data_IF_109582559219
#
_entry.id   IF_109582559219
#
_cell.length_a   1.000
_cell.length_b   1.000
_cell.length_c   1.000
_cell.angle_alpha   90.00
_cell.angle_beta   90.00
_cell.angle_gamma   90.00
#
_symmetry.space_group_name_H-M   'P 1'
#
loop_
_entity.id
_entity.type
_entity.pdbx_description
1 polymer ?
#
# COMPACT_ATOMS: atom_id res chain seq x y z
N UNK A 1 -18.99 -4.13 -17.01
CA UNK A 1 -19.03 -4.44 -15.42
C UNK A 1 -19.07 -3.13 -14.97
N UNK A 2 -20.07 -3.68 -13.57
CA UNK A 2 -19.51 -2.31 -12.52
C UNK A 2 -18.40 -2.40 -11.71
N UNK A 3 -18.03 -1.35 -11.36
CA UNK A 3 -16.48 -1.29 -10.37
C UNK A 3 -16.54 -0.31 -9.72
N UNK A 4 -15.56 -0.88 -8.43
CA UNK A 4 -15.48 0.49 -7.94
C UNK A 4 -14.08 0.25 -7.46
N UNK A 5 -13.16 1.71 -7.13
CA UNK A 5 -12.37 1.48 -6.49
C UNK A 5 -13.00 2.45 -5.02
N UNK A 6 -12.06 1.34 -4.01
CA UNK A 6 -12.60 1.85 -2.60
C UNK A 6 -11.47 1.62 -1.23
N UNK A 7 -11.59 2.61 -0.18
CA UNK A 7 -10.57 2.66 0.61
C UNK A 7 -11.38 2.94 1.52
N UNK A 8 -10.14 2.94 3.00
CA UNK A 8 -10.73 3.62 4.40
C UNK A 8 -10.18 4.74 5.04
N UNK A 9 -10.66 5.41 4.81
CA UNK A 9 -10.30 6.84 5.76
C UNK A 9 -10.60 7.18 6.80
N UNK A 10 -10.42 5.85 7.67
CA UNK A 10 -10.72 6.21 9.45
C UNK A 10 -10.22 7.16 9.91
N UNK A 11 -10.80 7.83 10.26
CA UNK A 11 -10.80 9.12 11.24
C UNK A 11 -9.94 10.31 10.40
N UNK A 12 -9.92 11.61 11.23
CA UNK A 12 -9.99 12.75 10.41
C UNK A 12 -8.91 12.71 9.84
N UNK A 13 -7.40 12.54 10.51
CA UNK A 13 -6.08 12.69 9.56
C UNK A 13 -6.01 12.01 8.11
N UNK A 14 -6.84 11.05 8.13
CA UNK A 14 -6.71 10.46 6.90
C UNK A 14 -7.70 10.62 6.22
N UNK A 15 -8.88 11.07 6.72
CA UNK A 15 -9.70 11.79 5.89
C UNK A 15 -9.06 13.00 5.21
N UNK A 16 -8.33 13.60 5.94
CA UNK A 16 -7.93 15.20 5.36
C UNK A 16 -6.66 14.93 4.26
N UNK A 17 -5.47 13.81 4.82
CA UNK A 17 -4.74 13.30 3.94
C UNK A 17 -5.41 12.52 2.36
N UNK A 18 -6.26 12.19 2.54
CA UNK A 18 -7.35 11.54 1.29
C UNK A 18 -7.18 12.76 0.47
N UNK A 19 -7.73 13.66 1.06
CA UNK A 19 -9.06 14.84 0.35
C UNK A 19 -7.73 15.44 -0.02
N UNK A 20 -6.81 15.78 0.46
CA UNK A 20 -5.84 16.67 0.15
C UNK A 20 -4.83 16.18 -1.07
N UNK A 21 -4.61 14.46 -0.86
CA UNK A 21 -3.58 14.12 -1.79
C UNK A 21 -4.10 13.44 -2.86
N UNK A 22 -4.66 12.49 -2.50
CA UNK A 22 -5.11 11.12 -3.32
C UNK A 22 -6.54 11.84 -3.84
N UNK A 23 -7.92 12.06 -3.57
CA UNK A 23 -8.65 12.49 -4.30
C UNK A 23 -9.15 12.39 -5.51
N UNK A 24 -8.31 13.30 -5.94
CA UNK A 24 -8.11 14.09 -7.05
C UNK A 24 -7.83 13.15 -8.39
N UNK A 25 -6.72 12.79 -7.80
CA UNK A 25 -5.60 11.57 -8.89
C UNK A 25 -6.68 10.12 -9.19
N UNK A 26 -7.28 9.86 -8.03
CA UNK A 26 -8.14 8.49 -8.25
C UNK A 26 -9.66 9.21 -8.62
N UNK A 27 -10.04 10.10 -8.55
CA UNK A 27 -11.06 10.67 -9.67
C UNK A 27 -10.65 10.79 -11.07
N UNK A 28 -9.80 10.95 -11.40
CA UNK A 28 -9.02 11.33 -12.78
C UNK A 28 -9.39 9.84 -13.42
N UNK A 29 -8.16 8.87 -12.47
CA UNK A 29 -8.15 7.61 -12.96
C UNK A 29 -9.63 6.38 -13.06
N UNK A 30 -10.87 6.69 -12.14
CA UNK A 30 -11.85 6.42 -11.86
C UNK A 30 -12.87 6.77 -13.20
N UNK A 31 -12.48 8.08 -13.89
CA UNK A 31 -13.12 8.79 -14.60
C UNK A 31 -13.15 7.49 -16.05
N UNK A 32 -11.10 7.68 -16.30
CA UNK A 32 -10.83 7.53 -17.61
C UNK A 32 -11.33 5.89 -17.86
N UNK A 33 -11.73 4.63 -16.60
CA UNK A 33 -11.68 3.16 -16.51
C UNK A 33 -13.62 2.85 -16.40
N UNK A 34 -13.87 4.03 -15.99
CA UNK A 34 -15.44 3.99 -15.26
C UNK A 34 -15.65 3.36 -13.82
N UNK A 35 -14.65 3.44 -13.07
CA UNK A 35 -15.02 3.19 -11.87
C UNK A 35 -15.69 3.87 -10.92
N UNK A 36 -16.57 3.36 -10.08
CA UNK A 36 -17.57 4.34 -8.65
C UNK A 36 -16.15 4.53 -7.84
N UNK A 37 -15.61 5.87 -7.48
CA UNK A 37 -14.99 5.88 -6.29
C UNK A 37 -15.47 5.74 -4.81
N UNK A 38 -15.64 4.86 -3.95
CA UNK A 38 -15.96 4.95 -2.71
C UNK A 38 -15.24 5.22 -1.44
N UNK A 39 -15.46 5.71 -0.80
CA UNK A 39 -14.17 6.05 0.64
C UNK A 39 -15.03 5.94 1.92
N UNK A 40 -15.00 5.01 2.52
CA UNK A 40 -15.65 4.75 3.53
C UNK A 40 -14.77 5.15 5.06
N UNK A 41 -15.44 6.35 5.40
CA UNK A 41 -15.12 7.06 6.77
C UNK A 41 -14.60 6.73 7.89
N UNK A 42 -16.02 5.75 8.34
CA UNK A 42 -16.66 4.83 9.23
C UNK A 42 -15.89 3.70 9.42
N UNK A 43 -15.62 2.96 10.30
CA UNK A 43 -15.24 1.09 10.49
C UNK A 43 -16.65 0.74 10.24
N UNK A 44 -16.54 -0.35 9.47
CA UNK A 44 -17.47 -1.33 9.28
C UNK A 44 -17.32 -2.46 10.40
N UNK A 45 -16.77 -2.46 11.62
CA UNK A 45 -17.04 -3.36 12.92
C UNK A 45 -16.47 -2.40 13.66
N UNK A 46 -17.58 -2.33 14.58
CA UNK A 46 -17.06 -1.11 15.64
C UNK A 46 -17.23 -2.10 17.13
N UNK A 47 -16.88 -3.47 16.71
CA UNK A 47 -17.03 -4.44 18.22
C UNK A 47 -15.75 -4.05 18.74
N UNK A 48 -15.79 -4.33 19.99
CA UNK A 48 -14.28 -4.78 21.23
C UNK A 48 -13.35 -5.46 20.24
N UNK A 49 -13.59 -6.50 19.71
CA UNK A 49 -12.48 -7.04 18.93
C UNK A 49 -11.80 -6.45 17.47
N UNK A 50 -12.57 -5.27 16.75
CA UNK A 50 -11.89 -4.50 16.24
C UNK A 50 -11.42 -3.00 16.82
N UNK A 51 -12.00 -2.47 17.97
CA UNK A 51 -11.34 -1.55 18.90
C UNK A 51 -9.89 -2.24 19.51
N UNK A 52 -9.42 -3.81 19.58
CA UNK A 52 -8.55 -4.21 20.04
C UNK A 52 -7.40 -3.87 18.86
N UNK A 53 -7.46 -3.78 17.89
CA UNK A 53 -7.38 -4.00 16.54
C UNK A 53 -6.50 -2.40 15.38
N UNK A 54 -5.64 -2.78 14.76
CA UNK A 54 -5.47 -2.04 13.96
C UNK A 54 -6.49 -2.09 12.60
N UNK A 55 -6.95 -0.50 12.86
CA UNK A 55 -8.01 -0.03 11.69
C UNK A 55 -7.71 -0.78 10.73
N UNK A 56 -6.69 -1.19 9.64
CA UNK A 56 -6.15 -1.89 8.85
C UNK A 56 -7.16 -3.10 8.39
N UNK A 57 -7.31 -3.83 9.36
CA UNK A 57 -8.05 -4.95 9.57
C UNK A 57 -9.62 -4.95 9.35
N UNK A 58 -9.71 -3.92 9.03
CA UNK A 58 -11.42 -3.63 8.59
C UNK A 58 -11.32 -3.59 7.12
N UNK A 59 -10.30 -3.83 6.03
CA UNK A 59 -10.21 -4.00 4.52
C UNK A 59 -10.91 -5.46 4.54
N UNK A 60 -10.70 -6.10 5.57
CA UNK A 60 -11.55 -7.68 5.49
C UNK A 60 -12.89 -7.49 5.60
N UNK A 61 -13.40 -6.54 5.82
CA UNK A 61 -15.08 -6.54 5.95
C UNK A 61 -15.18 -5.63 4.26
N UNK A 62 -14.38 -5.08 3.58
CA UNK A 62 -14.96 -4.20 2.83
C UNK A 62 -16.19 -4.88 1.93
N UNK A 63 -16.01 -6.53 1.29
CA UNK A 63 -16.68 -6.93 0.91
C UNK A 63 -17.83 -7.59 1.27
N UNK A 64 -18.23 -6.95 2.89
CA UNK A 64 -19.49 -7.20 3.36
C UNK A 64 -20.44 -5.79 3.52
N UNK A 65 -19.84 -4.81 2.79
CA UNK A 65 -20.30 -3.42 2.76
C UNK A 65 -22.09 -3.65 1.76
N UNK A 66 -22.89 -4.09 2.48
CA UNK A 66 -24.42 -3.82 1.30
C UNK A 66 -23.92 -3.13 0.29
N UNK A 67 -23.47 -1.79 0.29
CA UNK A 67 -23.64 -0.96 -1.23
C UNK A 67 -22.36 -1.78 -2.41
N UNK A 68 -21.73 -2.18 -1.49
CA UNK A 68 -20.71 -2.75 -2.58
C UNK A 68 -21.07 -4.00 -3.11
N UNK A 69 -22.04 -4.40 -2.93
CA UNK A 69 -22.20 -5.90 -3.58
C UNK A 69 -22.99 -5.87 -4.86
N UNK A 70 -23.23 -4.62 -5.73
CA UNK A 70 -23.99 -4.54 -6.69
C UNK A 70 -22.40 -4.20 -8.15
N UNK A 71 -21.34 -3.87 -7.40
CA UNK A 71 -20.04 -3.95 -8.42
C UNK A 71 -19.68 -5.75 -8.93
N UNK A 72 -19.10 -5.99 -9.94
CA UNK A 72 -18.87 -7.17 -9.89
C UNK A 72 -16.89 -6.86 -9.96
N UNK A 73 -16.37 -5.98 -9.96
CA UNK A 73 -15.50 -5.83 -9.23
C UNK A 73 -15.00 -4.45 -8.40
N UNK A 74 -14.28 -4.98 -6.94
CA UNK A 74 -14.11 -4.14 -6.37
C UNK A 74 -12.68 -4.39 -6.31
N UNK A 75 -11.68 -2.62 -6.15
CA UNK A 75 -10.23 -2.92 -6.62
C UNK A 75 -10.21 -1.55 -4.76
N UNK A 76 -9.70 -2.42 -3.91
CA UNK A 76 -9.12 -2.59 -2.37
C UNK A 76 -8.06 -1.50 -3.17
N UNK A 77 -7.92 -0.45 -2.61
CA UNK A 77 -6.69 0.70 -2.52
C UNK A 77 -6.38 1.34 -0.92
N UNK A 78 -5.15 1.30 -0.59
CA UNK A 78 -5.02 1.89 1.12
C UNK A 78 -4.68 3.75 0.13
N UNK A 79 -5.49 4.24 1.74
CA UNK A 79 -5.58 5.51 1.16
C UNK A 79 -4.70 6.50 0.91
N UNK A 80 -3.08 5.87 1.13
CA UNK A 80 -1.80 6.83 0.80
C UNK A 80 -1.11 6.47 -0.11
N UNK A 81 -2.32 5.94 -1.00
CA UNK A 81 -1.74 5.46 -2.42
C UNK A 81 -1.98 6.85 -3.18
N UNK A 82 -0.77 6.83 -4.19
CA UNK A 82 -1.34 7.95 -5.22
C UNK A 82 -1.19 7.39 -6.55
N UNK A 83 -2.59 7.13 -7.20
CA UNK A 83 -2.93 6.92 -8.62
C UNK A 83 -2.23 7.83 -10.09
N UNK A 84 -1.10 7.49 -10.53
CA UNK A 84 -0.90 8.22 -11.58
C UNK A 84 -1.97 8.30 -12.46
N UNK A 85 -2.54 9.37 -13.53
CA UNK A 85 -3.42 9.48 -14.35
C UNK A 85 -2.68 8.32 -15.47
N UNK A 86 -1.67 8.63 -15.65
CA UNK A 86 -1.45 7.91 -16.82
C UNK A 86 -0.92 6.06 -16.65
N UNK A 87 -2.20 5.78 -15.87
CA UNK A 87 -1.83 3.97 -15.26
C UNK A 87 -3.19 3.43 -16.48
N UNK A 88 -2.63 2.18 -16.50
CA UNK A 88 -3.71 1.15 -17.28
C UNK A 88 -4.78 1.06 -16.37
N UNK A 89 -5.56 0.27 -17.45
CA UNK A 89 -6.56 -0.34 -16.10
C UNK A 89 -5.97 -1.35 -15.14
N UNK A 90 -6.55 -1.31 -14.23
CA UNK A 90 -5.71 -2.09 -13.31
C UNK A 90 -6.40 -3.44 -13.35
N UNK A 91 -7.83 -3.68 -13.67
CA UNK A 91 -8.34 -4.72 -13.55
C UNK A 91 -8.49 -5.34 -14.79
N UNK A 92 -7.88 -4.66 -16.11
CA UNK A 92 -7.73 -5.70 -17.37
C UNK A 92 -6.63 -6.91 -17.08
N UNK A 93 -7.40 -8.04 -17.18
CA UNK A 93 -6.60 -9.49 -17.36
C UNK A 93 -6.91 -10.29 -16.13
N UNK A 94 -7.45 -9.39 -14.75
CA UNK A 94 -7.70 -9.81 -14.06
C UNK A 94 -9.30 -11.01 -14.01
N UNK A 95 -9.66 -12.00 -13.69
CA UNK A 95 -10.61 -12.94 -13.95
C UNK A 95 -11.42 -13.02 -12.43
N UNK A 96 -12.84 -12.56 -12.52
CA UNK A 96 -13.53 -12.63 -11.00
C UNK A 96 -13.34 -13.17 -10.11
N UNK A 97 -13.05 -14.92 -10.49
CA UNK A 97 -12.58 -15.84 -9.51
C UNK A 97 -11.05 -15.77 -8.54
N UNK A 98 -10.70 -14.79 -9.78
CA UNK A 98 -8.70 -14.70 -9.35
C UNK A 98 -8.49 -13.39 -8.35
N UNK A 99 -7.91 -13.09 -7.64
CA UNK A 99 -7.53 -11.75 -6.91
C UNK A 99 -6.31 -11.73 -7.75
N UNK A 100 -6.40 -10.10 -8.32
CA UNK A 100 -5.69 -9.05 -9.05
C UNK A 100 -4.75 -8.83 -7.67
N UNK A 101 -3.67 -9.13 -7.44
CA UNK A 101 -2.61 -8.80 -6.47
C UNK A 101 -0.88 -8.35 -6.67
N UNK A 102 -0.23 -8.08 -6.36
CA UNK A 102 1.03 -7.20 -6.32
C UNK A 102 1.74 -8.68 -5.39
N UNK A 103 2.57 -8.98 -6.10
CA UNK A 103 3.89 -10.16 -4.67
C UNK A 103 4.93 -8.79 -4.51
N UNK A 104 4.79 -8.99 -3.36
CA UNK A 104 5.70 -7.58 -2.27
C UNK A 104 7.26 -8.09 -2.72
N UNK A 105 7.54 -9.59 -2.80
CA UNK A 105 8.68 -10.00 -3.16
C UNK A 105 9.40 -9.61 -4.58
N UNK A 106 8.17 -9.18 -5.50
CA UNK A 106 8.83 -9.34 -6.56
C UNK A 106 9.11 -7.71 -6.67
N UNK A 107 9.15 -6.61 -6.20
CA UNK A 107 8.98 -5.42 -5.77
C UNK A 107 10.66 -4.87 -5.41
N UNK A 108 11.28 -4.12 -6.34
CA UNK A 108 10.80 -3.53 -7.49
C UNK A 108 11.42 -4.33 -8.78
N UNK A 109 11.72 -5.46 -8.38
CA UNK A 109 11.95 -7.00 -9.16
C UNK A 109 12.67 -7.57 -8.26
N UNK A 110 12.28 -9.30 -8.55
CA UNK A 110 12.58 -10.22 -7.66
C UNK A 110 14.43 -10.16 -7.65
N UNK A 111 15.35 -9.97 -8.25
CA UNK A 111 16.64 -9.66 -8.37
C UNK A 111 16.80 -9.12 -7.52
N UNK A 112 16.23 -7.97 -7.51
CA UNK A 112 16.71 -6.47 -6.71
C UNK A 112 15.89 -6.39 -5.36
N UNK A 113 15.04 -7.23 -4.89
CA UNK A 113 14.30 -7.05 -3.80
C UNK A 113 14.53 -7.47 -2.50
N UNK A 114 16.12 -8.31 -2.44
CA UNK A 114 17.04 -8.79 -0.92
C UNK A 114 17.42 -7.55 -1.39
N UNK A 115 18.27 -7.18 -2.15
CA UNK A 115 19.23 -5.50 -1.47
C UNK A 115 18.16 -4.48 -1.31
N UNK A 116 17.22 -4.64 -1.90
CA UNK A 116 16.40 -3.21 -0.95
C UNK A 116 16.09 -3.32 0.11
N UNK A 117 15.37 -4.67 0.87
CA UNK A 117 14.96 -4.95 2.02
C UNK A 117 16.19 -5.08 2.94
N UNK A 118 17.63 -5.09 2.82
CA UNK A 118 18.63 -5.12 3.38
C UNK A 118 19.14 -3.60 3.79
N UNK A 119 19.41 -2.56 3.08
CA UNK A 119 19.12 -1.50 2.76
C UNK A 119 17.90 -0.44 3.76
N UNK A 120 16.81 -1.66 3.83
CA UNK A 120 15.72 -0.57 4.79
C UNK A 120 16.00 -1.04 5.83
N UNK A 121 16.52 -2.15 6.63
CA UNK A 121 16.97 -2.69 7.76
C UNK A 121 18.34 -2.03 7.99
N UNK A 122 19.09 -1.56 7.39
CA UNK A 122 19.65 -0.88 7.41
C UNK A 122 19.71 0.44 8.29
N UNK A 123 18.60 0.68 7.28
CA UNK A 123 17.82 2.19 7.83
C UNK A 123 16.89 2.10 9.16
N UNK A 124 15.98 1.41 9.28
CA UNK A 124 15.78 1.42 10.47
C UNK A 124 16.40 1.06 11.76
N UNK A 125 17.72 0.29 11.33
CA UNK A 125 18.55 -0.55 13.20
C UNK A 125 19.53 0.93 13.08
N UNK A 126 19.64 2.00 12.04
CA UNK A 126 20.14 2.89 12.45
C UNK A 126 19.71 4.07 13.15
N UNK A 127 18.09 3.86 12.62
CA UNK A 127 17.43 5.10 13.47
C UNK A 127 16.53 4.55 14.26
N UNK A 128 17.22 3.15 15.30
CA UNK A 128 16.32 2.69 16.28
C UNK A 128 14.21 2.20 15.97
N UNK A 129 14.15 1.98 14.71
CA UNK A 129 12.95 1.48 14.32
C UNK A 129 13.15 0.41 14.49
N UNK A 130 12.09 -0.51 15.09
CA UNK A 130 11.98 -1.87 15.26
C UNK A 130 11.54 -2.25 14.39
N UNK A 131 11.72 -3.66 13.74
CA UNK A 131 11.38 -4.32 12.34
C UNK A 131 11.40 -6.22 12.66
N UNK A 132 10.86 -6.99 12.18
CA UNK A 132 11.29 -8.54 11.76
C UNK A 132 11.73 -8.82 10.53
N UNK A 133 12.89 -9.60 10.68
CA UNK A 133 13.70 -10.01 10.12
C UNK A 133 12.76 -11.22 9.04
N UNK A 134 11.99 -10.45 7.83
CA UNK A 134 11.52 -11.30 6.90
C UNK A 134 12.72 -11.39 5.33
N UNK A 135 13.50 -11.75 5.06
CA UNK A 135 14.39 -11.44 4.23
C UNK A 135 13.73 -12.23 3.08
N UNK A 136 13.04 -13.41 3.34
CA UNK A 136 12.21 -14.14 2.58
C UNK A 136 10.80 -14.56 2.50
N UNK A 137 9.91 -14.61 1.48
CA UNK A 137 8.92 -15.09 1.91
C UNK A 137 8.52 -15.90 2.78
N UNK A 138 9.28 -17.27 3.09
CA UNK A 138 8.90 -18.47 4.36
C UNK A 138 9.23 -17.89 5.66
N UNK A 139 10.27 -16.63 6.14
CA UNK A 139 10.79 -16.16 6.84
C UNK A 139 9.33 -14.65 7.31
N UNK A 140 8.96 -14.45 6.27
CA UNK A 140 7.83 -13.42 6.49
C UNK A 140 6.33 -14.63 7.26
N UNK A 141 6.46 -15.70 6.71
CA UNK A 141 4.84 -16.29 7.13
C UNK A 141 5.76 -17.38 8.86
N UNK A 142 6.84 -17.53 8.69
CA UNK A 142 7.48 -18.27 9.92
C UNK A 142 7.35 -17.43 10.76
N UNK A 143 8.17 -16.37 10.68
CA UNK A 143 8.06 -14.92 11.85
C UNK A 143 6.54 -15.39 12.73
N UNK A 144 5.53 -15.22 11.59
CA UNK A 144 3.95 -14.93 12.01
C UNK A 144 3.56 -16.33 13.02
N UNK A 145 4.39 -17.47 12.73
CA UNK A 145 3.75 -18.53 13.37
C UNK A 145 2.92 -19.55 12.50
N UNK A 146 3.25 -18.87 11.02
CA UNK A 146 2.70 -19.73 9.77
C UNK A 146 3.47 -20.38 9.02
N UNK A 147 3.53 -21.81 9.30
CA UNK A 147 4.04 -22.83 8.53
C UNK A 147 4.09 -23.03 7.07
N UNK A 148 4.44 -21.66 6.35
CA UNK A 148 4.11 -22.19 4.97
C UNK A 148 5.52 -22.22 4.61
N UNK A 149 5.49 -22.61 2.82
CA UNK A 149 6.91 -22.79 1.94
C UNK A 149 6.41 -21.89 0.79
N UNK A 150 5.77 -20.96 0.74
CA UNK A 150 5.59 -19.96 -0.77
C UNK A 150 6.82 -19.21 -1.02
N UNK A 151 7.03 -18.95 -2.20
CA UNK A 151 8.00 -17.95 -3.10
C UNK A 151 7.15 -16.88 -3.17
N UNK A 152 6.24 -16.29 -3.01
CA UNK A 152 5.42 -15.45 -2.86
C UNK A 152 4.67 -14.37 -1.66
N UNK A 153 4.68 -13.05 -2.06
CA UNK A 153 3.84 -12.94 -0.52
C UNK A 153 3.22 -11.64 -1.46
N UNK A 154 1.58 -12.06 -1.28
CA UNK A 154 0.24 -10.73 -2.08
C UNK A 154 0.62 -9.42 -0.60
N UNK A 155 0.57 -8.48 -1.58
CA UNK A 155 0.79 -7.22 -0.84
C UNK A 155 -0.59 -6.08 -1.14
N UNK A 156 -1.03 -6.48 0.24
CA UNK A 156 -2.54 -6.40 0.43
C UNK A 156 -2.63 -4.84 0.80
N UNK A 157 -1.59 -3.92 -0.54
CA UNK A 157 -1.88 -2.58 -0.26
C UNK A 157 -3.46 -2.23 -1.32
N UNK A 158 -3.12 -2.87 -2.74
CA UNK A 158 -3.75 -3.36 -3.65
C UNK A 158 -4.26 -4.48 -4.41
N UNK A 159 -5.27 -4.13 -4.31
CA UNK A 159 -6.23 -5.84 -4.84
C UNK A 159 -7.21 -5.41 -5.64
N UNK A 160 -7.06 -6.38 -6.60
CA UNK A 160 -9.32 -6.65 -7.48
C UNK A 160 -9.27 -7.62 -7.01
N UNK A 161 -10.62 -7.62 -6.75
CA UNK A 161 -11.88 -8.40 -5.72
C UNK A 161 -12.83 -8.46 -6.77
N UNK A 162 -13.73 -9.67 -6.03
CA UNK A 162 -15.19 -9.71 -6.53
C UNK A 162 -15.69 -10.07 -5.22
N UNK A 163 -17.04 -9.12 -5.13
CA UNK A 163 -17.57 -9.51 -4.04
C UNK A 163 -18.10 -11.08 -3.90
N UNK A 164 -18.74 -11.25 -5.28
CA UNK A 164 -19.16 -12.78 -5.12
C UNK A 164 -18.32 -14.01 -5.20
N UNK A 165 -16.61 -13.45 -4.94
CA UNK A 165 -16.25 -15.29 -4.77
C UNK A 165 -15.23 -14.48 -3.87
N UNK A 166 -15.08 -13.71 -3.34
CA UNK A 166 -13.90 -13.27 -2.54
C UNK A 166 -14.10 -13.01 -1.20
N UNK A 167 -15.53 -12.57 -0.92
CA UNK A 167 -16.20 -12.12 0.61
C UNK A 167 -15.83 -12.78 1.60
N UNK A 168 -16.28 -14.23 1.19
CA UNK A 168 -16.16 -15.29 2.41
C UNK A 168 -14.67 -15.35 2.93
N UNK A 169 -13.52 -15.06 2.13
CA UNK A 169 -12.25 -15.69 2.29
C UNK A 169 -11.75 -13.84 3.43
N UNK A 170 -12.09 -13.08 2.72
CA UNK A 170 -11.63 -11.77 3.85
C UNK A 170 -12.66 -12.07 5.17
N UNK A 171 -13.76 -12.19 5.14
CA UNK A 171 -14.34 -12.52 6.33
C UNK A 171 -13.27 -13.76 7.16
N UNK A 172 -13.34 -14.69 6.60
CA UNK A 172 -12.96 -15.42 7.01
C UNK A 172 -11.45 -15.05 7.59
N UNK A 173 -10.31 -14.62 6.91
CA UNK A 173 -9.26 -13.86 7.58
C UNK A 173 -9.59 -12.64 8.51
N UNK A 174 -10.31 -12.21 8.82
CA UNK A 174 -10.61 -11.55 9.75
C UNK A 174 -11.36 -12.01 10.90
N UNK A 175 -12.37 -13.06 10.60
CA UNK A 175 -12.62 -13.79 11.95
C UNK A 175 -11.93 -14.40 12.58
N UNK A 176 -10.75 -15.47 12.14
CA UNK A 176 -10.01 -16.13 12.10
C UNK A 176 -8.75 -16.13 12.91
N UNK A 177 -8.21 -15.02 12.29
CA UNK A 177 -6.81 -14.46 13.12
C UNK A 177 -6.58 -13.61 13.92
N UNK A 178 -5.58 -13.84 14.64
CA UNK A 178 -5.19 -12.14 15.64
C UNK A 178 -4.55 -11.07 15.32
N UNK A 179 -4.45 -9.82 15.65
CA UNK A 179 -3.82 -8.80 15.21
C UNK A 179 -2.54 -8.97 16.38
N UNK A 180 -1.05 -8.93 16.19
CA UNK A 180 -0.40 -8.90 16.91
C UNK A 180 -0.08 -7.59 17.46
N UNK A 181 -0.31 -6.30 16.85
CA UNK A 181 -0.55 -5.24 17.23
C UNK A 181 0.15 -3.80 16.69
N UNK A 182 1.20 -4.50 16.45
CA UNK A 182 2.16 -3.24 16.09
C UNK A 182 3.25 -3.45 14.61
N UNK A 183 3.22 -2.28 13.94
CA UNK A 183 3.04 -2.34 12.42
C UNK A 183 4.24 -2.99 11.89
N UNK A 184 5.36 -3.44 12.19
CA UNK A 184 6.19 -4.87 11.96
C UNK A 184 5.73 -6.44 12.00
N UNK A 185 4.37 -6.45 12.32
CA UNK A 185 3.75 -7.35 12.22
C UNK A 185 2.73 -7.53 10.81
N UNK A 186 3.17 -6.30 10.24
CA UNK A 186 1.98 -6.35 8.74
C UNK A 186 0.62 -6.61 9.18
N UNK A 187 -0.14 -6.22 10.19
CA UNK A 187 -1.19 -6.40 10.77
C UNK A 187 -2.11 -7.71 9.94
N UNK A 188 -3.19 -7.82 9.06
CA UNK A 188 -3.82 -8.44 8.43
C UNK A 188 -3.21 -9.35 6.83
N UNK A 189 -2.22 -8.55 6.65
CA UNK A 189 -1.23 -8.94 5.72
C UNK A 189 -1.01 -10.28 5.60
N UNK A 190 0.15 -10.37 6.28
CA UNK A 190 0.18 -11.84 6.60
C UNK A 190 -0.40 -12.83 6.50
N UNK A 191 -2.01 -13.12 7.23
CA UNK A 191 -2.61 -13.93 7.60
C UNK A 191 -3.75 -13.94 6.08
N UNK A 192 -3.63 -12.80 5.60
CA UNK A 192 -4.91 -12.56 4.46
C UNK A 192 -3.83 -13.19 3.18
N UNK A 193 -2.63 -13.14 3.17
CA UNK A 193 -1.50 -13.18 1.89
C UNK A 193 -1.19 -14.87 1.84
N UNK A 194 -1.24 -15.40 2.91
CA UNK A 194 -1.58 -16.50 3.26
C UNK A 194 -2.85 -17.37 3.20
N UNK A 195 -3.81 -17.01 3.21
CA UNK A 195 -5.03 -17.67 2.74
C UNK A 195 -4.93 -17.44 1.33
N UNK A 196 -5.24 -16.41 0.51
CA UNK A 196 -5.07 -16.33 -1.01
C UNK A 196 -4.32 -17.46 -1.55
N UNK A 197 -3.06 -17.16 -1.35
CA UNK A 197 -1.57 -17.79 -1.65
C UNK A 197 -1.86 -19.67 -1.65
N UNK A 198 -2.64 -20.08 -0.26
CA UNK A 198 -3.28 -21.16 -0.21
C UNK A 198 -4.17 -22.34 -1.14
N UNK A 199 -4.87 -20.88 -1.61
CA UNK A 199 -6.62 -21.40 -2.35
C UNK A 199 -5.86 -21.36 -3.66
N UNK A 200 -4.50 -20.65 -3.70
CA UNK A 200 -3.96 -20.66 -5.67
C UNK A 200 -4.86 -19.83 -6.40
N UNK A 201 -5.23 -18.64 -5.49
CA UNK A 201 -6.98 -17.77 -6.11
C UNK A 201 -5.96 -16.44 -6.80
N UNK A 202 -4.66 -16.41 -6.29
CA UNK A 202 -3.84 -14.78 -6.67
C UNK A 202 -3.68 -15.07 -8.82
N UNK A 203 -3.96 -13.86 -9.03
CA UNK A 203 -3.82 -13.27 -9.91
C UNK A 203 -2.66 -12.13 -10.37
N UNK A 204 -1.19 -12.29 -10.40
CA UNK A 204 -0.47 -11.67 -10.21
C UNK A 204 -0.29 -10.18 -11.56
N UNK A 205 -0.66 -9.35 -11.01
CA UNK A 205 -0.32 -7.81 -11.35
C UNK A 205 1.07 -7.21 -11.58
N UNK A 206 1.24 -6.50 -12.26
CA UNK A 206 2.23 -5.60 -12.68
C UNK A 206 3.03 -5.01 -10.69
N UNK A 207 4.24 -5.14 -10.44
CA UNK A 207 4.58 -4.35 -9.45
C UNK A 207 4.25 -3.35 -8.99
N UNK A 208 4.40 -2.13 -10.33
CA UNK A 208 3.98 -0.74 -11.06
C UNK A 208 2.54 -0.40 -10.18
N UNK A 209 1.49 -1.46 -9.76
CA UNK A 209 0.11 -1.14 -9.13
C UNK A 209 0.51 -1.32 -7.42
N UNK A 210 1.07 -1.29 -7.18
CA UNK A 210 1.42 -1.46 -5.53
C UNK A 210 2.88 -1.03 -4.83
N UNK A 211 3.17 0.16 -5.79
CA UNK A 211 4.89 0.38 -5.81
C UNK A 211 5.36 1.00 -3.96
N UNK A 212 5.90 0.52 -2.94
CA UNK A 212 6.47 1.37 -2.18
C UNK A 212 7.56 1.95 -1.58
N UNK A 213 6.69 3.67 -1.64
CA UNK A 213 8.08 4.67 -1.48
C UNK A 213 8.99 4.15 -0.68
N UNK A 214 9.09 3.83 0.35
CA UNK A 214 10.05 3.81 1.04
C UNK A 214 11.03 2.70 0.64
N UNK A 215 11.02 1.73 0.01
CA UNK A 215 11.54 0.79 -0.67
C UNK A 215 12.11 1.36 -2.12
N UNK A 216 11.55 2.25 -2.51
CA UNK A 216 12.29 3.22 -4.12
C UNK A 216 12.81 4.03 -3.74
N UNK A 217 13.04 4.64 -2.18
CA UNK A 217 13.65 5.69 -1.34
C UNK A 217 14.69 5.11 -1.01
N UNK A 218 15.05 3.84 -0.37
CA UNK A 218 16.49 2.98 0.20
C UNK A 218 17.13 2.65 -1.37
N UNK A 219 16.52 1.86 -1.99
CA UNK A 219 17.10 1.59 -3.34
C UNK A 219 17.66 2.46 -4.08
N UNK A 220 16.73 3.58 -5.15
CA UNK A 220 17.38 4.67 -5.60
C UNK A 220 17.54 5.63 -5.33
N UNK A 221 17.68 5.78 -3.91
CA UNK A 221 17.73 7.53 -3.52
C UNK A 221 18.47 7.64 -2.45
N UNK A 222 18.94 6.64 -1.80
CA UNK A 222 19.31 6.42 -0.24
C UNK A 222 20.19 7.52 0.72
N UNK A 223 20.76 8.50 -0.24
CA UNK A 223 21.07 9.77 0.09
C UNK A 223 20.30 10.90 0.26
N UNK A 224 18.95 10.68 0.20
CA UNK A 224 17.84 11.53 0.90
C UNK A 224 17.85 10.93 2.65
N UNK A 225 17.82 9.91 2.86
CA UNK A 225 18.47 9.08 4.03
C UNK A 225 19.18 9.61 5.00
N UNK A 226 20.38 10.37 4.15
CA UNK A 226 21.92 10.91 4.64
C UNK A 226 21.18 11.50 6.08
N UNK A 227 22.40 11.75 7.22
CA UNK A 227 22.29 12.65 8.14
C UNK A 227 22.29 13.85 8.00
N UNK A 228 21.41 14.47 8.36
CA UNK A 228 21.53 15.93 8.61
C UNK A 228 22.88 16.82 9.26
N UNK A 229 23.46 17.46 8.56
CA UNK A 229 24.06 18.43 9.47
C UNK A 229 23.87 19.58 9.96
N UNK A 230 24.29 19.90 11.28
CA UNK A 230 24.07 21.09 12.21
C UNK A 230 23.16 21.95 11.64
N UNK A 231 23.40 22.78 10.12
CA UNK A 231 22.97 23.89 9.87
C UNK A 231 21.57 23.46 9.24
N UNK A 232 21.39 22.18 8.54
CA UNK A 232 20.37 21.29 8.49
C UNK A 232 19.41 21.15 9.29
N UNK A 233 19.97 20.59 10.52
CA UNK A 233 18.79 20.53 11.62
C UNK A 233 18.39 22.09 12.19
N UNK A 234 19.45 23.05 11.93
CA UNK A 234 18.52 24.58 12.43
C UNK A 234 17.50 24.98 11.24
N UNK A 235 17.24 24.95 10.46
CA UNK A 235 16.64 24.95 9.26
C UNK A 235 15.62 24.29 9.54
N UNK A 236 15.35 23.09 9.88
CA UNK A 236 14.23 21.85 10.22
C UNK A 236 13.54 22.78 11.26
N UNK A 237 14.05 23.58 12.43
CA UNK A 237 13.16 23.64 13.61
C UNK A 237 12.77 24.75 13.22
N UNK A 238 12.98 25.56 12.39
CA UNK A 238 12.52 27.30 11.65
C UNK A 238 11.25 26.46 10.71
N UNK A 239 11.47 25.62 10.26
CA UNK A 239 9.98 25.37 9.49
C UNK A 239 10.64 25.10 7.97
N UNK A 240 12.14 24.64 7.65
CA UNK A 240 12.30 25.15 6.07
C UNK A 240 12.76 23.40 6.11
N UNK A 241 12.96 22.94 5.28
CA UNK A 241 13.62 21.69 4.77
C UNK A 241 14.03 21.86 3.53
N UNK A 242 15.54 22.39 4.12
CA UNK A 242 16.71 22.40 2.62
C UNK A 242 16.82 20.92 1.59
N UNK A 243 16.38 19.93 2.15
CA UNK A 243 15.93 18.95 1.15
C UNK A 243 14.43 18.79 0.49
N UNK A 244 14.15 20.14 0.84
CA UNK A 244 12.47 19.48 0.09
C UNK A 244 12.51 19.53 -1.32
N UNK A 245 13.17 20.77 -2.14
CA UNK A 245 13.48 20.49 -3.74
C UNK A 245 13.58 18.96 -4.02
N UNK A 246 15.15 18.33 -3.78
CA UNK A 246 15.81 17.29 -3.94
C UNK A 246 14.41 16.31 -3.29
N UNK A 247 13.73 16.01 -2.46
CA UNK A 247 12.61 15.09 -2.11
C UNK A 247 12.03 15.17 -2.97
N UNK A 248 11.33 16.63 -3.72
CA UNK A 248 9.93 16.44 -4.69
C UNK A 248 10.66 16.42 -5.73
N UNK A 249 11.60 16.06 -6.29
CA UNK A 249 11.96 15.75 -8.10
C UNK A 249 12.13 14.10 -7.42
N UNK A 250 12.99 13.64 -6.78
CA UNK A 250 12.75 11.96 -6.33
C UNK A 250 11.66 11.45 -6.36
N UNK A 251 10.49 11.67 -5.89
CA UNK A 251 9.12 11.37 -5.43
C UNK A 251 8.53 11.74 -6.44
N UNK A 252 8.44 12.61 -7.34
CA UNK A 252 7.79 12.78 -8.24
C UNK A 252 8.14 12.17 -9.63
N UNK A 253 9.51 11.97 -9.65
CA UNK A 253 10.37 11.15 -10.39
C UNK A 253 9.47 9.51 -10.38
N UNK A 254 9.42 8.99 -9.07
CA UNK A 254 8.87 7.94 -8.53
C UNK A 254 7.36 7.63 -8.84
N UNK A 255 6.87 8.77 -8.75
CA UNK A 255 5.33 8.75 -9.01
C UNK A 255 5.11 8.73 -10.63
N UNK A 256 6.01 9.10 -11.87
CA UNK A 256 5.44 9.29 -12.92
C UNK A 256 6.24 7.77 -13.06
N UNK A 257 7.00 6.74 -12.90
CA UNK A 257 7.40 5.79 -13.22
C UNK A 257 6.85 4.38 -12.81
N UNK A 258 5.74 4.78 -11.87
CA UNK A 258 4.58 3.66 -11.49
C UNK A 258 3.87 4.00 -11.77
N UNK A 259 2.73 2.91 -11.51
CA UNK A 259 1.00 3.38 -11.81
C UNK A 259 0.27 3.59 -10.54
N UNK A 260 1.07 3.05 -9.04
CA UNK A 260 0.09 3.73 -7.91
C UNK A 260 1.51 3.80 -7.02
N UNK A 261 1.60 4.50 -6.58
CA UNK A 261 2.70 5.22 -5.58
C UNK A 261 2.48 5.28 -4.32
N UNK A 262 2.67 3.97 -3.04
CA UNK A 262 2.02 3.52 -1.76
C UNK A 262 3.25 4.06 -1.04
N UNK A 263 2.73 5.01 0.11
CA UNK A 263 3.55 5.96 1.24
C UNK A 263 3.09 5.02 2.39
N UNK A 264 3.50 3.77 2.15
CA UNK A 264 3.70 2.84 3.41
C UNK A 264 4.27 3.39 4.52
N UNK A 265 4.23 2.67 6.00
CA UNK A 265 5.25 2.21 6.70
C UNK A 265 5.79 3.64 7.45
N UNK A 266 4.60 5.07 7.54
CA UNK A 266 4.89 6.28 7.98
C UNK A 266 5.44 7.18 7.03
N UNK A 267 5.03 7.11 5.62
CA UNK A 267 5.86 7.97 4.41
C UNK A 267 4.83 9.09 4.12
N UNK A 268 3.73 8.61 4.82
CA UNK A 268 2.56 10.02 4.04
C UNK A 268 3.03 11.16 4.25
N UNK A 269 3.75 11.76 4.94
CA UNK A 269 4.49 13.06 5.15
C UNK A 269 5.56 13.41 3.98
N UNK A 270 5.86 12.31 3.24
CA UNK A 270 6.24 12.77 1.74
C UNK A 270 5.12 13.20 0.52
N UNK A 271 3.89 12.75 0.88
CA UNK A 271 3.49 13.01 -0.25
C UNK A 271 3.18 14.70 -0.71
N UNK A 272 3.28 15.26 0.16
CA UNK A 272 3.27 16.94 -0.24
C UNK A 272 4.28 17.37 -0.68
N UNK A 273 5.66 16.37 -1.36
CA UNK A 273 6.23 16.84 -2.02
C UNK A 273 6.33 16.41 -3.51
N UNK A 274 5.07 15.72 -3.46
CA UNK A 274 5.09 15.12 -5.12
C UNK A 274 3.74 16.11 -5.65
N UNK A 275 5.18 16.60 -6.85
CA UNK A 275 4.69 17.68 -7.95
C UNK A 275 3.20 16.88 -8.76
N UNK A 276 2.24 17.17 -8.70
CA UNK A 276 1.00 16.34 -9.62
C UNK A 276 0.53 17.52 -11.10
N UNK A 277 1.51 18.46 -10.97
CA UNK A 277 1.24 19.37 -11.70
C UNK A 277 1.99 19.41 -13.09
N UNK A 278 3.22 18.83 -12.48
CA UNK A 278 4.12 18.23 -13.65
C UNK A 278 3.30 16.82 -14.78
N UNK A 279 3.50 17.55 -16.17
CA UNK A 279 3.30 16.37 -16.57
C UNK A 279 4.02 15.59 -17.66
N UNK A 280 5.46 15.20 -17.44
CA UNK A 280 6.25 15.14 -17.93
C UNK A 280 7.28 14.97 -16.87
N UNK A 281 8.37 14.36 -16.84
CA UNK A 281 9.88 13.81 -16.08
C UNK A 281 10.36 14.62 -16.63
N UNK A 282 10.41 15.09 -18.25
CA UNK A 282 11.72 16.38 -18.39
C UNK A 282 11.51 17.53 -17.76
N UNK A 283 10.17 17.62 -17.31
CA UNK A 283 9.75 19.25 -16.78
C UNK A 283 10.09 19.44 -15.31
N UNK A 284 11.26 18.30 -14.80
CA UNK A 284 11.06 18.29 -13.16
C UNK A 284 12.28 19.09 -12.81
#
# INVERSE_FOLDING_TARGET
MAKALVTLAIGKNYELMFEKHCRSLWQHYAEKYQFEVVVLTQPLDNSSKAQSRNPSWQKCLILSEPSLQKYDQVVWVDADILINPNSPDITEGVPLEKIGAVDDYATPSRADHEICLKRLYDFWSKNGIEYIDNLSPTAFYKSFGIDAEFESVVQAGVMVLSPRYHRELLEYVYHSYEDKGSGEWNYEMRPLSYEILMQGIECWISPKFNMPWPLIQQFLYPFLSSRDNIVQKGLQKIGLNPKASLISKCVTTAFFNNYFLHFAGGTTGDMKYVDTKVTSIFDL
#
